data_IF_078665988195
#
_entry.id   IF_078665988195
#
_cell.length_a   1.000
_cell.length_b   1.000
_cell.length_c   1.000
_cell.angle_alpha   90.00
_cell.angle_beta   90.00
_cell.angle_gamma   90.00
#
_symmetry.space_group_name_H-M   'P 1'
#
loop_
_entity.id
_entity.type
_entity.pdbx_description
1 polymer ?
#
# COMPACT_ATOMS: atom_id res chain seq x y z
N UNK A 1 13.57 -19.20 10.43
CA UNK A 1 13.80 -18.73 9.01
C UNK A 1 14.59 -17.20 9.64
N UNK A 2 13.57 -16.15 10.32
CA UNK A 2 13.84 -14.57 10.63
C UNK A 2 15.60 -15.03 10.55
N UNK A 3 15.69 -15.43 11.72
CA UNK A 3 17.19 -15.31 12.28
C UNK A 3 18.68 -15.53 11.53
N UNK A 4 18.74 -15.97 10.11
CA UNK A 4 19.33 -16.34 9.40
C UNK A 4 18.77 -14.82 8.32
N UNK A 5 18.33 -14.12 8.63
CA UNK A 5 18.02 -13.32 7.67
C UNK A 5 18.57 -11.60 7.83
N UNK A 6 19.12 -11.23 6.54
CA UNK A 6 20.15 -9.77 7.05
C UNK A 6 18.92 -8.75 6.89
N UNK A 7 19.48 -7.71 7.74
CA UNK A 7 18.50 -6.72 8.28
C UNK A 7 17.53 -6.11 7.06
N UNK A 8 18.41 -6.21 6.11
CA UNK A 8 17.87 -5.75 4.53
C UNK A 8 16.69 -6.85 3.67
N UNK A 9 16.45 -8.14 4.46
CA UNK A 9 15.94 -8.99 3.98
C UNK A 9 14.71 -9.07 4.80
N UNK A 10 14.72 -9.07 5.98
CA UNK A 10 13.35 -8.92 7.32
C UNK A 10 13.16 -7.26 6.59
N UNK A 11 13.81 -6.17 6.15
CA UNK A 11 12.72 -5.46 5.79
C UNK A 11 11.74 -5.29 4.62
N UNK A 12 12.43 -6.47 3.69
CA UNK A 12 11.82 -6.66 2.43
C UNK A 12 10.42 -7.14 2.87
N UNK A 13 11.29 -8.09 3.53
CA UNK A 13 9.95 -9.58 3.98
C UNK A 13 9.00 -8.30 4.50
N UNK A 14 9.03 -7.90 5.58
CA UNK A 14 7.95 -7.10 6.29
C UNK A 14 7.60 -5.86 5.60
N UNK A 15 7.99 -5.62 4.37
CA UNK A 15 7.04 -5.08 3.57
C UNK A 15 6.53 -5.26 2.41
N UNK A 16 6.64 -6.55 2.59
CA UNK A 16 5.65 -7.77 1.61
C UNK A 16 4.48 -7.59 2.16
N UNK A 17 4.78 -8.54 3.42
CA UNK A 17 3.13 -8.77 4.53
C UNK A 17 2.67 -7.44 4.43
N UNK A 18 2.79 -5.74 4.49
CA UNK A 18 2.24 -5.00 4.58
C UNK A 18 1.42 -4.85 3.26
N UNK A 19 1.84 -5.11 2.09
CA UNK A 19 0.99 -5.21 1.13
C UNK A 19 0.41 -6.31 0.90
N UNK A 20 0.32 -7.33 1.63
CA UNK A 20 -0.90 -8.78 1.54
C UNK A 20 -2.40 -7.92 2.67
N UNK A 21 -1.24 -7.07 3.77
CA UNK A 21 -2.46 -6.82 4.29
C UNK A 21 -3.41 -5.40 3.33
N UNK A 22 -2.72 -4.55 3.20
CA UNK A 22 -3.13 -3.41 2.09
C UNK A 22 -4.03 -4.13 0.89
N UNK A 23 -3.67 -5.41 0.55
CA UNK A 23 -5.13 -6.23 -0.89
C UNK A 23 -6.01 -6.55 0.37
N UNK A 24 -6.20 -6.84 1.26
CA UNK A 24 -6.69 -7.64 2.24
C UNK A 24 -7.98 -6.13 2.65
N UNK A 25 -7.77 -5.16 3.09
CA UNK A 25 -8.46 -4.28 3.48
C UNK A 25 -9.35 -3.13 2.11
N UNK A 26 -8.73 -2.77 1.02
CA UNK A 26 -8.75 -2.74 0.09
C UNK A 26 -10.05 -3.33 -0.29
N UNK A 27 -9.78 -4.72 -0.45
CA UNK A 27 -11.09 -5.25 -0.81
C UNK A 27 -12.05 -5.79 0.50
N UNK A 28 -11.91 -5.53 2.01
CA UNK A 28 -12.76 -5.50 2.91
C UNK A 28 -13.54 -4.11 2.26
N UNK A 29 -13.27 -3.12 2.22
CA UNK A 29 -13.69 -1.95 2.02
C UNK A 29 -14.19 -1.42 0.97
N UNK A 30 -14.15 -2.60 0.38
CA UNK A 30 -15.06 -2.01 -1.57
C UNK A 30 -16.42 -3.22 -0.80
N UNK A 31 -16.41 -4.05 -0.38
CA UNK A 31 -17.69 -5.10 0.22
C UNK A 31 -18.15 -4.08 1.04
N UNK A 32 -17.98 -3.08 1.60
CA UNK A 32 -18.63 -2.38 2.52
C UNK A 32 -18.85 -1.34 1.76
N UNK A 33 -18.58 -0.88 0.37
CA UNK A 33 -18.89 0.20 -0.05
C UNK A 33 -17.62 1.39 0.37
N UNK A 34 -16.81 1.27 0.84
CA UNK A 34 -16.37 2.58 1.69
C UNK A 34 -14.80 2.54 0.06
N UNK A 35 -14.54 3.43 -0.31
CA UNK A 35 -13.61 4.03 -1.33
C UNK A 35 -12.24 4.25 -0.89
N UNK A 36 -11.19 3.44 -1.04
CA UNK A 36 -9.70 3.50 -0.49
C UNK A 36 -9.01 4.39 -1.74
N UNK A 37 -7.71 4.77 -1.47
CA UNK A 37 -6.28 5.40 -2.00
C UNK A 37 -5.40 5.14 -1.45
N UNK A 38 -4.76 4.15 -2.03
CA UNK A 38 -3.14 3.49 -1.65
C UNK A 38 -2.09 4.35 -1.99
N UNK A 39 -1.29 4.61 -1.29
CA UNK A 39 -0.63 5.78 -1.88
C UNK A 39 1.28 5.67 -0.98
N UNK A 40 1.94 5.83 -2.53
CA UNK A 40 3.31 5.70 -1.92
C UNK A 40 4.07 6.71 -2.21
N UNK A 41 3.27 7.91 -3.22
CA UNK A 41 4.35 8.97 -3.44
C UNK A 41 3.99 10.17 -2.36
N UNK A 42 4.66 9.76 -1.51
CA UNK A 42 4.74 10.78 -0.14
C UNK A 42 6.07 10.57 0.09
N UNK A 43 7.17 11.84 0.83
CA UNK A 43 7.92 12.11 1.45
C UNK A 43 8.27 11.40 2.61
N UNK A 44 8.51 9.99 3.17
CA UNK A 44 9.14 9.23 3.70
C UNK A 44 9.24 9.77 5.39
N UNK A 45 10.71 10.47 5.45
CA UNK A 45 11.01 11.83 6.21
C UNK A 45 9.73 12.43 7.17
N UNK A 46 9.40 13.30 6.18
CA UNK A 46 8.69 13.86 6.86
C UNK A 46 6.69 13.58 7.73
N UNK A 47 6.63 12.61 6.72
CA UNK A 47 5.26 11.88 7.25
C UNK A 47 5.50 10.68 8.54
N UNK A 48 7.16 10.35 8.69
CA UNK A 48 7.70 9.63 10.04
C UNK A 48 7.43 10.56 10.81
N UNK A 49 8.06 11.99 10.06
CA UNK A 49 8.24 13.24 11.87
C UNK A 49 6.93 13.37 12.47
N UNK A 50 5.87 13.33 11.50
CA UNK A 50 4.43 14.12 11.68
C UNK A 50 4.00 13.33 12.34
N UNK A 51 3.93 11.81 12.41
CA UNK A 51 3.74 10.50 12.62
C UNK A 51 3.95 10.12 14.01
N UNK A 52 5.49 10.99 14.53
CA UNK A 52 6.25 10.50 15.24
C UNK A 52 6.11 9.11 15.64
N UNK A 53 6.77 8.62 14.30
CA UNK A 53 6.89 6.74 14.76
C UNK A 53 8.94 7.12 14.97
N UNK A 54 9.28 5.76 15.41
CA UNK A 54 10.41 4.92 16.00
C UNK A 54 11.23 4.93 14.68
N UNK A 55 11.91 5.97 14.24
CA UNK A 55 12.88 5.17 12.61
C UNK A 55 13.45 4.41 12.65
N UNK A 56 14.10 4.10 14.27
CA UNK A 56 14.83 2.69 14.17
C UNK A 56 14.59 1.58 14.14
N UNK A 57 12.78 0.78 14.45
CA UNK A 57 12.01 0.23 14.78
C UNK A 57 11.22 0.05 13.37
N UNK A 58 10.59 1.20 12.85
CA UNK A 58 9.34 1.46 12.18
C UNK A 58 9.83 2.09 11.12
N UNK A 59 9.25 1.42 9.93
CA UNK A 59 9.31 2.35 8.30
C UNK A 59 7.71 2.39 7.89
N UNK A 60 7.18 3.45 6.75
CA UNK A 60 6.13 3.63 6.22
C UNK A 60 6.61 2.97 5.39
N UNK A 61 5.74 2.00 5.08
CA UNK A 61 6.16 1.59 3.16
C UNK A 61 4.77 1.56 2.55
N UNK A 62 3.28 2.33 2.38
CA UNK A 62 2.27 2.61 2.23
C UNK A 62 1.38 3.09 2.93
N UNK A 63 0.32 4.14 2.41
CA UNK A 63 -0.53 4.48 3.23
C UNK A 63 -1.47 4.33 2.31
N UNK A 64 -2.67 4.00 3.49
CA UNK A 64 -4.28 3.84 2.66
C UNK A 64 -5.01 4.60 3.48
N UNK A 65 -6.09 5.39 2.59
CA UNK A 65 -6.97 6.35 2.97
C UNK A 65 -8.04 5.59 2.39
N UNK A 66 -8.99 5.64 3.57
CA UNK A 66 -10.48 5.14 3.57
C UNK A 66 -11.64 6.16 3.71
N UNK A 67 -12.76 6.16 2.76
CA UNK A 67 -13.45 6.82 3.04
C UNK A 67 -14.44 6.92 1.69
N UNK A 68 -15.26 7.78 2.04
CA UNK A 68 -16.59 7.89 0.74
C UNK A 68 -15.98 8.88 -0.09
N UNK A 69 -15.53 8.59 -1.37
CA UNK A 69 -15.09 9.54 -2.25
C UNK A 69 -16.28 11.24 -2.58
N UNK A 70 -15.74 12.09 -2.88
CA UNK A 70 -16.41 13.50 -3.11
C UNK A 70 -17.05 13.40 -4.58
N UNK A 71 -18.20 13.70 -4.23
CA UNK A 71 -18.89 14.26 -5.77
C UNK A 71 -18.20 14.65 -7.17
N UNK A 72 -16.98 16.06 -6.60
CA UNK A 72 -16.31 16.53 -7.02
C UNK A 72 -14.88 15.99 -7.67
N UNK A 73 -14.41 14.36 -7.25
CA UNK A 73 -13.39 13.67 -7.30
C UNK A 73 -13.65 13.37 -8.80
N UNK A 74 -13.23 14.28 -9.62
CA UNK A 74 -12.80 13.92 -11.04
C UNK A 74 -11.49 12.84 -11.22
N UNK A 75 -10.79 12.33 -10.29
CA UNK A 75 -9.79 11.10 -10.73
C UNK A 75 -10.88 9.95 -11.10
N UNK A 76 -12.23 9.51 -10.45
CA UNK A 76 -12.97 8.50 -10.33
C UNK A 76 -13.43 8.30 -11.80
N UNK A 77 -13.01 9.06 -12.82
CA UNK A 77 -13.80 9.14 -14.10
C UNK A 77 -12.45 8.61 -15.13
N UNK A 78 -11.65 8.62 -14.29
CA UNK A 78 -10.73 8.60 -15.43
C UNK A 78 -10.66 6.93 -15.69
N UNK A 79 -9.72 6.55 -17.26
CA UNK A 79 -9.60 5.05 -17.20
C UNK A 79 -8.59 4.70 -16.54
N UNK A 80 -8.44 3.05 -16.15
CA UNK A 80 -7.50 2.69 -15.36
C UNK A 80 -6.65 2.06 -16.10
N UNK A 81 -5.35 2.59 -15.99
CA UNK A 81 -4.23 1.85 -16.67
C UNK A 81 -3.74 0.59 -15.68
N UNK A 82 -3.55 -0.19 -16.96
CA UNK A 82 -3.41 -1.89 -16.23
C UNK A 82 -2.41 -2.51 -17.39
N UNK A 83 -1.47 -3.32 -16.76
CA UNK A 83 -0.73 -3.81 -17.82
C UNK A 83 -1.52 -4.81 -18.36
N UNK A 84 -1.83 -5.71 -19.96
CA UNK A 84 -2.20 -6.65 -19.94
C UNK A 84 -2.52 -8.02 -18.89
N UNK A 85 -3.12 -8.58 -18.62
CA UNK A 85 -2.87 -9.90 -18.28
C UNK A 85 -1.92 -10.82 -18.73
N UNK A 86 -1.44 -11.18 -19.85
CA UNK A 86 -0.97 -12.08 -20.44
C UNK A 86 1.09 -11.36 -20.51
N UNK A 87 0.76 -9.90 -20.48
CA UNK A 87 2.11 -9.64 -19.52
C UNK A 87 2.96 -9.33 -18.15
N UNK A 88 1.30 -9.98 -17.22
CA UNK A 88 1.18 -9.59 -15.48
C UNK A 88 1.24 -11.35 -15.41
N UNK A 89 0.70 -11.73 -15.92
CA UNK A 89 0.59 -12.90 -15.14
C UNK A 89 1.04 -14.35 -16.08
N UNK A 90 1.80 -15.24 -15.81
CA UNK A 90 2.29 -16.57 -16.23
C UNK A 90 1.84 -17.98 -15.74
N UNK A 91 1.05 -18.35 -16.52
CA UNK A 91 0.72 -19.90 -15.81
C UNK A 91 1.63 -20.70 -16.02
N UNK A 92 2.16 -21.91 -15.53
CA UNK A 92 3.13 -22.72 -15.53
C UNK A 92 2.88 -23.96 -15.44
#
# INVERSE_FOLDING_TARGET
QLENQTSQEMESWSEKQSYIVLGSLIMASAQENIDTCPMEGFKSDILEDVLKIDKESEKIAVVLTLGYRAEDDNFQNFKKVRKPADKFIKFL
#
